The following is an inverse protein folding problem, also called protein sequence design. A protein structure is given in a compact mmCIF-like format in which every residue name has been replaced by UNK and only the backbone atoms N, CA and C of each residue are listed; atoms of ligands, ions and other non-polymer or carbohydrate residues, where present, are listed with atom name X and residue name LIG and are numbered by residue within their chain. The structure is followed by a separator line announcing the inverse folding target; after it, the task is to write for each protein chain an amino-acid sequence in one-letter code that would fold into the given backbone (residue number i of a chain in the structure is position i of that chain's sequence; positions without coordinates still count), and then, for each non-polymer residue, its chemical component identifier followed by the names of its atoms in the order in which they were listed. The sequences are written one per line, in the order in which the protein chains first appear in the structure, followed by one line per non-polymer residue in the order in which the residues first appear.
data_IF_450603713324
#
_entry.id   IF_450603713324
#
_cell.length_a   1.000
_cell.length_b   1.000
_cell.length_c   1.000
_cell.angle_alpha   90.00
_cell.angle_beta   90.00
_cell.angle_gamma   90.00
#
_symmetry.space_group_name_H-M   'P 1'
#
loop_
_entity.id
_entity.type
_entity.pdbx_description
1 polymer ?
#
# COMPACT_ATOMS: atom_id res chain seq x y z
N UNK A 1 12.74 7.57 0.40
CA UNK A 1 11.50 6.08 0.42
C UNK A 1 10.51 7.46 0.50
N UNK A 2 9.32 6.64 0.21
CA UNK A 2 7.89 6.83 0.27
C UNK A 2 7.11 5.66 1.22
N UNK A 3 6.47 6.30 2.31
CA UNK A 3 5.43 5.41 2.98
C UNK A 3 4.12 5.14 2.09
N UNK A 4 3.72 3.98 1.21
CA UNK A 4 2.92 3.79 0.30
C UNK A 4 1.74 2.74 0.77
N UNK A 5 0.78 2.64 0.90
CA UNK A 5 0.06 1.28 1.44
C UNK A 5 -1.40 1.98 1.15
N UNK A 6 -2.21 0.75 1.25
CA UNK A 6 -3.14 1.12 0.79
C UNK A 6 -4.19 2.03 1.82
N UNK A 7 -4.70 2.34 2.83
CA UNK A 7 -5.20 3.57 3.55
C UNK A 7 -4.14 4.71 3.47
N UNK A 8 -3.16 4.95 2.70
CA UNK A 8 -2.11 6.04 2.62
C UNK A 8 -1.72 6.34 1.54
N UNK A 9 -2.19 6.65 0.68
CA UNK A 9 -2.36 6.90 -0.52
C UNK A 9 -2.03 7.84 -1.21
N UNK A 10 -2.65 8.70 -0.61
CA UNK A 10 -3.60 10.34 -1.45
C UNK A 10 -2.10 11.47 -1.38
N UNK A 11 -1.29 11.37 -0.09
CA UNK A 11 0.11 11.88 -0.09
C UNK A 11 1.03 11.82 -1.09
N UNK A 12 1.05 10.50 -1.41
CA UNK A 12 2.27 10.00 -2.80
C UNK A 12 1.69 10.13 -3.81
N UNK A 13 0.23 9.60 -4.13
CA UNK A 13 -0.79 9.91 -5.60
C UNK A 13 -0.41 11.59 -5.80
N UNK A 14 -0.86 12.24 -4.45
CA UNK A 14 -1.44 13.98 -5.22
C UNK A 14 -0.39 14.90 -5.54
N UNK A 15 1.08 14.40 -4.83
CA UNK A 15 2.20 15.14 -4.96
C UNK A 15 3.15 14.36 -5.51
N UNK A 16 3.59 13.29 -5.06
CA UNK A 16 4.85 12.71 -4.67
C UNK A 16 4.81 12.02 -6.16
N UNK A 17 3.93 11.69 -6.72
CA UNK A 17 3.90 10.24 -8.11
C UNK A 17 3.71 11.23 -9.48
N UNK A 18 3.19 11.95 -8.97
CA UNK A 18 2.99 13.02 -10.31
C UNK A 18 4.06 13.75 -10.76
N UNK A 19 4.98 13.83 -9.68
CA UNK A 19 6.62 14.77 -9.80
C UNK A 19 6.77 13.69 -10.24
N UNK A 20 7.04 12.48 -9.72
CA UNK A 20 8.23 11.68 -10.20
C UNK A 20 7.79 11.51 -11.66
N UNK A 21 6.64 11.61 -12.30
CA UNK A 21 6.55 10.65 -13.36
C UNK A 21 6.79 11.71 -14.29
N UNK A 22 6.68 12.78 -13.95
CA UNK A 22 7.08 14.05 -14.68
C UNK A 22 8.81 14.24 -14.80
N UNK A 23 9.11 13.93 -14.07
CA UNK A 23 10.91 13.74 -13.97
C UNK A 23 11.86 12.79 -14.34
N UNK A 24 11.07 11.41 -14.74
CA UNK A 24 11.29 10.51 -15.11
C UNK A 24 12.15 10.10 -13.53
N UNK A 25 11.51 10.49 -12.21
CA UNK A 25 12.44 10.06 -10.75
C UNK A 25 12.10 8.46 -10.15
N UNK A 26 13.03 7.52 -10.13
CA UNK A 26 12.49 6.56 -9.80
C UNK A 26 12.19 6.22 -8.35
N UNK A 27 11.12 6.03 -8.10
CA UNK A 27 10.16 5.83 -7.06
C UNK A 27 10.55 4.34 -5.98
N UNK A 28 11.36 4.46 -5.17
CA UNK A 28 10.76 3.18 -3.50
C UNK A 28 10.17 3.48 -2.74
N UNK A 29 8.96 2.72 -2.60
CA UNK A 29 8.04 2.84 -1.54
C UNK A 29 8.45 1.66 -0.64
N UNK A 30 7.96 2.00 0.16
CA UNK A 30 7.85 1.01 1.76
C UNK A 30 5.70 0.76 1.76
N UNK A 31 5.86 -0.72 1.64
CA UNK A 31 4.53 -0.84 2.24
C UNK A 31 4.44 -1.73 3.31
N UNK A 32 3.38 -1.21 4.15
CA UNK A 32 2.94 -1.36 5.67
C UNK A 32 2.04 -2.54 5.85
N UNK A 33 2.05 -3.46 6.08
CA UNK A 33 1.33 -4.91 6.39
C UNK A 33 -0.05 -4.22 7.35
N UNK A 34 -0.78 -5.22 6.49
CA UNK A 34 -2.18 -4.94 7.34
C UNK A 34 -1.80 -5.67 8.35
N UNK A 35 -1.39 -5.60 9.96
CA UNK A 35 -0.77 -6.17 10.88
C UNK A 35 -1.31 -5.47 12.23
N UNK A 36 -1.29 -6.01 13.07
CA UNK A 36 -1.17 -5.93 14.63
C UNK A 36 -2.05 -4.46 14.80
N UNK A 37 -1.15 -3.28 14.36
CA UNK A 37 -1.56 -1.68 14.58
C UNK A 37 -2.93 -1.66 13.77
N UNK A 38 -3.26 -2.10 13.38
CA UNK A 38 -4.72 -1.90 12.37
C UNK A 38 -5.83 -2.77 13.28
N UNK A 39 -4.94 -3.63 13.79
CA UNK A 39 -6.46 -5.25 14.12
C UNK A 39 -6.76 -4.25 15.29
N UNK A 40 -6.58 -3.09 15.60
CA UNK A 40 -6.99 -2.09 16.81
C UNK A 40 -8.28 -1.65 16.56
N UNK A 41 -8.43 -1.13 15.04
CA UNK A 41 -9.34 -0.54 14.13
C UNK A 41 -10.41 -1.30 13.10
N UNK A 42 -10.62 -2.85 13.90
CA UNK A 42 -11.11 -4.20 13.21
C UNK A 42 -12.50 -3.48 13.58
N UNK A 43 -12.91 -2.67 14.81
CA UNK A 43 -14.07 -1.82 15.21
C UNK A 43 -14.63 -1.00 14.42
N UNK A 44 -13.53 -0.50 13.39
CA UNK A 44 -14.42 0.75 12.18
C UNK A 44 -14.28 -0.06 10.83
N UNK A 45 -14.03 -0.91 10.81
CA UNK A 45 -14.39 -1.89 9.70
C UNK A 45 -15.73 -2.74 10.00
N UNK A 46 -16.85 -2.70 9.34
CA UNK A 46 -17.78 -4.42 9.16
C UNK A 46 -16.78 -5.74 8.65
N UNK A 47 -16.61 -6.15 9.76
CA UNK A 47 -15.31 -7.17 9.68
C UNK A 47 -16.16 -8.96 9.11
N UNK A 48 -18.09 -8.29 8.91
CA UNK A 48 -18.42 -9.12 8.47
C UNK A 48 -18.11 -9.33 6.60
N UNK A 49 -17.97 -8.67 6.32
CA UNK A 49 -18.31 -7.80 4.93
C UNK A 49 -16.65 -7.54 4.31
N UNK A 50 -15.38 -7.28 5.01
CA UNK A 50 -14.35 -6.50 4.58
C UNK A 50 -13.38 -7.79 4.71
N UNK A 51 -12.59 -8.65 3.90
CA UNK A 51 -11.67 -9.09 4.60
C UNK A 51 -9.67 -8.71 4.04
N UNK A 52 -9.36 -8.49 5.11
CA UNK A 52 -8.22 -7.83 5.33
C UNK A 52 -6.71 -8.11 4.44
N UNK A 53 -6.58 -6.82 3.62
CA UNK A 53 -5.88 -7.15 2.38
C UNK A 53 -4.29 -7.84 3.23
N UNK A 54 -3.85 -9.49 2.16
CA UNK A 54 -2.65 -9.95 2.41
C UNK A 54 -1.30 -8.87 2.62
N UNK A 55 0.05 -9.18 2.85
CA UNK A 55 1.31 -8.58 2.06
C UNK A 55 1.29 -8.63 0.64
N UNK A 56 0.65 -9.49 -0.09
CA UNK A 56 1.18 -10.06 -1.29
C UNK A 56 0.03 -8.85 -1.75
N UNK A 57 -1.12 -8.76 -2.00
CA UNK A 57 -2.50 -7.65 -2.28
C UNK A 57 -1.55 -6.48 -2.09
N UNK A 58 -0.89 -6.15 -0.80
CA UNK A 58 -0.05 -4.67 -0.18
C UNK A 58 1.00 -4.31 -1.61
N UNK A 59 2.02 -5.62 -1.63
CA UNK A 59 2.79 -5.47 -2.51
C UNK A 59 2.51 -5.51 -4.16
N UNK A 60 1.48 -5.88 -4.17
CA UNK A 60 0.83 -6.32 -6.01
C UNK A 60 -0.14 -4.94 -6.25
N UNK A 61 -0.44 -3.88 -5.38
CA UNK A 61 -1.37 -2.61 -4.90
C UNK A 61 0.02 -1.59 -5.16
N UNK A 62 0.60 -1.76 -4.55
CA UNK A 62 2.04 -0.67 -4.82
C UNK A 62 2.79 -0.85 -6.64
N UNK A 63 2.86 -1.58 -6.72
CA UNK A 63 3.70 -2.35 -7.86
C UNK A 63 2.73 -1.93 -8.87
N UNK A 64 1.32 -2.37 -8.83
CA UNK A 64 0.36 -1.52 -9.91
C UNK A 64 0.27 0.05 -10.36
N UNK A 65 1.20 0.49 -9.56
CA UNK A 65 0.81 2.20 -9.52
C UNK A 65 2.05 2.29 -10.21
N UNK A 66 2.24 2.85 -11.71
CA UNK A 66 2.97 3.28 -13.08
C UNK A 66 4.42 4.31 -11.99
N UNK A 67 4.20 5.14 -11.30
CA UNK A 67 4.91 5.55 -11.01
C UNK A 67 6.26 4.54 -9.48
N UNK A 68 5.62 3.55 -9.16
CA UNK A 68 6.58 2.93 -8.69
C UNK A 68 7.63 1.68 -9.25
N UNK A 69 8.57 1.66 -8.86
CA UNK A 69 9.76 0.88 -9.27
C UNK A 69 10.41 -0.08 -8.75
N UNK A 70 9.82 0.20 -7.58
CA UNK A 70 10.57 -0.51 -6.32
C UNK A 70 9.63 -0.68 -5.21
N UNK A 71 9.44 -1.68 -4.32
CA UNK A 71 8.71 -2.13 -3.37
C UNK A 71 9.31 -2.79 -2.24
N UNK A 72 10.09 -2.00 -1.25
CA UNK A 72 10.81 -2.52 -0.26
C UNK A 72 10.14 -3.13 0.67
N UNK A 73 10.55 -4.58 1.21
CA UNK A 73 10.18 -5.57 2.05
C UNK A 73 10.49 -5.95 3.22
N UNK A 74 10.31 -5.67 4.33
CA UNK A 74 10.78 -6.56 5.48
C UNK A 74 10.00 -7.80 6.17
N UNK A 75 10.42 -9.14 5.29
CA UNK A 75 9.68 -10.01 6.01
C UNK A 75 10.72 -10.48 7.12
N UNK A 76 9.85 -11.34 8.62
CA UNK A 76 10.95 -11.49 9.69
C UNK A 76 10.67 -12.79 9.77
N UNK A 77 10.44 -13.86 8.78
CA UNK A 77 10.47 -15.41 8.74
C UNK A 77 10.53 -16.02 7.27
N UNK A 78 11.01 -16.87 7.24
CA UNK A 78 10.60 -18.01 6.00
C UNK A 78 9.64 -17.59 5.37
N UNK A 79 8.13 -18.02 6.34
CA UNK A 79 6.93 -18.19 5.55
C UNK A 79 6.38 -16.52 5.16
N UNK A 80 7.13 -15.57 5.87
CA UNK A 80 6.67 -14.03 5.39
C UNK A 80 7.45 -13.62 4.23
N UNK A 81 8.62 -14.31 3.99
CA UNK A 81 9.61 -14.07 3.11
C UNK A 81 8.60 -14.97 1.53
N UNK A 82 8.13 -15.94 1.44
CA UNK A 82 7.57 -17.17 0.83
C UNK A 82 6.39 -15.93 0.01
N UNK A 83 5.57 -15.17 1.41
CA UNK A 83 4.31 -14.89 0.32
C UNK A 83 4.46 -13.83 0.14
N UNK A 84 5.87 -13.17 0.77
CA UNK A 84 6.16 -11.41 -0.03
C UNK A 84 7.12 -11.67 -1.73
N UNK A 85 7.14 -12.71 -1.99
CA UNK A 85 8.51 -13.08 -2.66
C UNK A 85 6.95 -13.73 -4.13
N UNK A 86 6.06 -14.59 -3.49
CA UNK A 86 4.62 -14.75 -4.57
C UNK A 86 4.31 -13.63 -5.86
N UNK A 87 4.02 -12.45 -5.28
CA UNK A 87 3.54 -11.59 -6.54
C UNK A 87 5.06 -11.70 -7.70
N UNK A 88 6.05 -11.40 -7.61
CA UNK A 88 6.85 -11.56 -8.24
C UNK A 88 7.74 -12.84 -9.13
N UNK A 89 7.18 -13.93 -8.45
CA UNK A 89 6.94 -15.53 -9.42
C UNK A 89 5.99 -16.00 -9.72
N UNK A 90 4.59 -15.54 -9.52
CA UNK A 90 3.80 -15.31 -10.29
C UNK A 90 3.67 -14.39 -11.82
N UNK A 91 4.48 -12.60 -11.64
CA UNK A 91 4.50 -12.34 -12.87
C UNK A 91 5.51 -12.53 -13.65
N UNK A 92 6.47 -13.37 -12.96
CA UNK A 92 7.68 -14.32 -14.06
C UNK A 92 6.92 -15.20 -14.94
N UNK A 93 6.03 -16.19 -14.25
CA UNK A 93 5.60 -17.03 -15.14
C UNK A 93 4.17 -16.80 -15.75
N UNK A 94 3.18 -15.27 -15.56
CA UNK A 94 2.11 -15.00 -16.67
C UNK A 94 2.80 -13.30 -17.01
N UNK A 95 3.35 -14.10 -18.05
CA UNK A 95 4.75 -13.41 -19.32
C UNK A 95 4.17 -12.67 -20.03
N UNK A 96 2.32 -12.84 -19.78
CA UNK A 96 1.57 -11.62 -20.54
C UNK A 96 0.86 -10.56 -20.49
N UNK A 97 0.77 -10.54 -18.88
CA UNK A 97 -0.06 -10.10 -18.34
C UNK A 97 0.00 -8.21 -17.81
N UNK A 98 0.45 -7.59 -17.69
CA UNK A 98 0.82 -6.20 -17.60
C UNK A 98 0.54 -5.85 -15.95
N UNK A 99 -0.45 -6.07 -15.89
CA UNK A 99 -1.40 -5.66 -14.57
C UNK A 99 -1.24 -6.97 -13.33
N UNK A 100 -0.92 -6.18 -11.90
CA UNK A 100 -0.67 -6.56 -11.24
C UNK A 100 -1.69 -7.75 -10.39
N UNK A 101 -2.71 -6.70 -10.39
CA UNK A 101 -3.98 -7.10 -9.79
C UNK A 101 -5.58 -7.30 -10.81
N UNK A 102 -5.96 -7.56 -10.50
CA UNK A 102 -7.70 -7.36 -11.60
C UNK A 102 -8.27 -6.38 -10.97
N UNK A 103 -8.80 -5.65 -12.27
CA UNK A 103 -9.52 -4.75 -11.87
C UNK A 103 -10.43 -4.17 -10.52
N UNK A 104 -10.97 -5.83 -10.30
CA UNK A 104 -12.13 -5.86 -9.48
C UNK A 104 -11.52 -5.75 -7.82
N UNK A 105 -9.92 -6.33 -7.85
CA UNK A 105 -9.20 -6.46 -6.52
C UNK A 105 -9.02 -5.05 -6.36
N UNK A 106 -8.35 -4.74 -7.34
CA UNK A 106 -7.53 -3.06 -7.30
C UNK A 106 -9.06 -1.88 -6.78
N UNK A 107 -10.37 -2.03 -7.63
CA UNK A 107 -11.42 -1.06 -7.02
C UNK A 107 -11.55 -1.96 -5.41
N UNK A 108 -11.27 -3.01 -5.05
CA UNK A 108 -11.66 -3.17 -3.62
C UNK A 108 -10.76 -2.82 -2.78
N UNK A 109 -9.09 -2.88 -2.90
CA UNK A 109 -8.60 -2.27 -2.05
C UNK A 109 -8.56 -0.37 -2.56
N UNK A 110 -8.69 -0.27 -3.18
CA UNK A 110 -8.82 1.34 -2.91
C UNK A 110 -10.11 1.90 -2.33
N UNK A 111 -11.02 1.05 -1.91
CA UNK A 111 -12.20 1.49 -0.75
C UNK A 111 -11.54 1.42 0.65
N UNK A 112 -10.58 0.78 0.95
CA UNK A 112 -9.85 1.10 2.22
C UNK A 112 -9.04 2.15 3.13
N UNK A 113 -9.03 2.86 3.23
CA UNK A 113 -8.84 3.93 3.89
C UNK A 113 -8.89 4.90 2.73
N UNK A 114 -10.31 4.95 2.29
CA UNK A 114 -11.25 5.78 1.46
C UNK A 114 -11.31 7.39 2.38
N UNK A 115 -11.80 6.62 3.75
CA UNK A 115 -12.13 8.00 4.86
C UNK A 115 -10.87 8.61 5.77
N UNK A 116 -9.97 8.98 4.98
CA UNK A 116 -9.10 9.33 5.37
C UNK A 116 -8.79 10.20 6.56
N UNK A 117 -10.43 11.22 6.95
CA UNK A 117 -10.03 11.97 7.75
C UNK A 117 -10.32 11.44 9.75
N UNK A 118 -10.70 10.03 9.19
CA UNK A 118 -10.85 8.91 10.62
C UNK A 118 -9.65 8.47 10.85
N UNK A 119 -8.66 8.16 9.52
CA UNK A 119 -7.43 7.34 9.74
C UNK A 119 -6.11 7.77 9.92
N UNK A 120 -6.21 9.37 10.08
CA UNK A 120 -4.70 10.31 10.01
C UNK A 120 -5.42 11.04 11.54
N UNK A 121 -5.96 10.25 12.24
CA UNK A 121 -6.40 10.48 13.75
C UNK A 121 -5.13 10.01 14.92
N UNK A 122 -4.12 9.12 13.94
CA UNK A 122 -2.80 8.69 14.85
C UNK A 122 -2.26 9.73 15.45
N UNK A 123 -2.30 9.12 16.46
CA UNK A 123 -1.70 10.06 17.57
C UNK A 123 0.10 10.26 17.45
N UNK A 124 0.36 9.88 16.45
CA UNK A 124 1.88 9.85 16.10
C UNK A 124 2.29 10.75 14.76
N UNK A 125 1.42 12.47 15.01
CA UNK A 125 2.19 13.44 14.13
C UNK A 125 3.66 13.52 14.24
N UNK A 126 4.35 13.43 13.23
CA UNK A 126 5.75 13.46 13.40
C UNK A 126 6.20 14.74 13.50
N UNK A 127 5.17 15.65 13.17
CA UNK A 127 5.30 17.40 12.87
C UNK A 127 4.30 17.89 13.90
N UNK A 128 4.32 18.10 15.42
CA UNK A 128 2.91 18.10 15.81
C UNK A 128 2.75 20.02 15.83
N UNK A 129 4.28 20.50 15.44
CA UNK A 129 4.07 22.07 14.96
C UNK A 129 3.56 22.26 13.54
N UNK A 130 3.00 21.55 12.69
CA UNK A 130 2.39 22.06 11.50
C UNK A 130 1.04 22.40 11.69
N UNK A 131 0.46 22.22 12.61
CA UNK A 131 -1.39 21.88 13.03
C UNK A 131 -1.17 23.91 13.94
N UNK A 132 -0.18 24.74 13.97
CA UNK A 132 -0.54 26.09 13.95
C UNK A 132 -0.51 27.14 12.96
N UNK A 133 -1.70 26.62 12.12
CA UNK A 133 -1.74 27.94 11.18
C UNK A 133 -2.84 28.17 11.17
#
# INVERSE_FOLDING_TARGET
MLRYYICHKKAAESVSFRNALNNDIPIIVTTTRWNRLQTKHLVDFDTETMTPPTTTDCIKFALQHPAVNIVLHSSRDEDELDEALQPLIERCLDSGSMNWLSHEKYEELLRYGSDEVKWNTDSFDEHPEELQW
#
